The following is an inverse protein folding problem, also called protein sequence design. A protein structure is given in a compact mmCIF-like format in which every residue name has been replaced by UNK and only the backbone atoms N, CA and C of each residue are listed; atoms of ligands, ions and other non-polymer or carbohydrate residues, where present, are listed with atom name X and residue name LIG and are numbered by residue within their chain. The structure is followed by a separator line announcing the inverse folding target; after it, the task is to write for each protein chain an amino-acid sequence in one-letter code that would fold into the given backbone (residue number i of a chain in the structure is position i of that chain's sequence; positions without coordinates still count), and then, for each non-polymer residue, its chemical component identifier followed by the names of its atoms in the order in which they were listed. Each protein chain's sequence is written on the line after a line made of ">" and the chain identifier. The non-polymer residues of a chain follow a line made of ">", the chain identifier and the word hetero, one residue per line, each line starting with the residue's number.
data_IF_739278311294
#
_entry.id   IF_739278311294
#
_cell.length_a   1.000
_cell.length_b   1.000
_cell.length_c   1.000
_cell.angle_alpha   90.00
_cell.angle_beta   90.00
_cell.angle_gamma   90.00
#
_symmetry.space_group_name_H-M   'P 1'
#
loop_
_entity.id
_entity.type
_entity.pdbx_description
1 polymer ?
#
# COMPACT_ATOMS: atom_id res chain seq x y z
N UNK A 1 30.13 -53.91 18.18
CA UNK A 1 28.97 -54.56 18.22
C UNK A 1 28.41 -52.74 18.74
N UNK A 2 27.70 -52.43 18.06
CA UNK A 2 26.29 -50.86 18.42
C UNK A 2 26.96 -49.68 18.75
N UNK A 3 26.62 -49.01 17.86
CA UNK A 3 26.29 -47.38 17.33
C UNK A 3 25.72 -46.75 18.85
N UNK A 4 26.23 -46.05 19.16
CA UNK A 4 25.19 -44.55 19.54
C UNK A 4 25.55 -43.86 19.62
N UNK A 5 24.73 -42.46 18.65
CA UNK A 5 24.93 -41.09 18.01
C UNK A 5 24.70 -40.08 19.23
N UNK A 6 25.60 -39.00 19.53
CA UNK A 6 25.14 -37.74 20.19
C UNK A 6 24.22 -36.83 19.45
N UNK A 7 22.96 -36.98 19.55
CA UNK A 7 22.40 -35.41 19.18
C UNK A 7 22.23 -34.58 19.95
N UNK A 8 23.70 -33.80 19.69
CA UNK A 8 23.57 -32.12 20.19
C UNK A 8 21.70 -31.15 20.16
N UNK A 9 21.21 -31.94 20.83
CA UNK A 9 19.62 -30.95 21.44
C UNK A 9 20.61 -29.56 22.34
N UNK A 10 20.95 -28.36 21.59
CA UNK A 10 20.99 -27.50 22.64
C UNK A 10 19.30 -26.86 22.10
N UNK A 11 18.88 -26.94 24.25
CA UNK A 11 17.41 -26.68 24.49
C UNK A 11 18.11 -24.74 24.29
N UNK A 12 17.07 -24.78 23.29
CA UNK A 12 16.50 -22.95 23.34
C UNK A 12 15.82 -23.09 24.29
N UNK A 13 16.13 -21.85 25.85
CA UNK A 13 15.38 -21.94 27.12
C UNK A 13 13.41 -21.52 26.28
N UNK A 14 12.73 -22.27 26.50
CA UNK A 14 11.63 -22.32 26.74
C UNK A 14 11.39 -21.05 27.45
N UNK A 15 11.41 -19.63 27.23
CA UNK A 15 10.54 -18.44 27.91
C UNK A 15 9.40 -18.45 27.83
N UNK A 16 9.52 -18.41 29.68
CA UNK A 16 7.69 -18.81 29.71
C UNK A 16 7.09 -17.33 30.10
N UNK A 17 6.52 -17.05 28.95
CA UNK A 17 5.93 -15.34 28.65
C UNK A 17 4.20 -15.86 28.76
N UNK A 18 4.03 -16.99 29.65
CA UNK A 18 2.34 -17.09 29.99
C UNK A 18 2.00 -15.83 31.17
N UNK A 19 2.90 -14.84 30.64
CA UNK A 19 2.08 -13.42 31.73
C UNK A 19 0.91 -12.60 30.60
N UNK A 20 -0.15 -12.95 30.59
CA UNK A 20 -1.08 -12.01 30.06
C UNK A 20 -0.50 -10.30 30.15
N UNK A 21 -0.10 -9.91 29.28
CA UNK A 21 -0.08 -8.14 29.07
C UNK A 21 -1.75 -7.95 29.16
N UNK A 22 -2.79 -7.86 30.51
CA UNK A 22 -3.50 -7.00 30.17
C UNK A 22 -3.70 -5.75 30.15
N UNK A 23 -4.05 -4.86 29.15
CA UNK A 23 -5.15 -3.82 29.42
C UNK A 23 -3.64 -2.62 29.20
N UNK A 24 -3.20 -1.87 28.25
CA UNK A 24 -3.78 -0.93 27.24
C UNK A 24 -3.99 -1.12 25.59
N UNK A 25 -4.96 -1.86 25.40
CA UNK A 25 -5.39 -2.17 24.04
C UNK A 25 -5.93 -0.93 23.53
N UNK A 26 -5.45 0.57 23.52
CA UNK A 26 -6.14 1.78 22.78
C UNK A 26 -4.32 2.53 22.20
N UNK A 27 -3.53 2.10 22.16
CA UNK A 27 -2.66 2.67 21.46
C UNK A 27 -3.14 2.31 20.02
N UNK A 28 -3.40 3.45 19.13
CA UNK A 28 -3.87 3.15 18.16
C UNK A 28 -2.04 3.65 17.15
N UNK A 29 -1.61 2.62 16.23
CA UNK A 29 -0.39 3.28 15.61
C UNK A 29 -0.19 4.87 15.22
N UNK A 30 0.10 5.60 15.70
CA UNK A 30 -0.20 6.86 15.34
C UNK A 30 0.62 6.56 13.87
N UNK A 31 1.22 5.71 13.11
CA UNK A 31 1.96 5.49 12.11
C UNK A 31 1.28 5.28 11.12
N UNK A 32 0.91 5.36 10.06
CA UNK A 32 0.14 4.43 8.91
C UNK A 32 0.66 2.98 8.77
N UNK A 33 -0.31 2.24 8.36
CA UNK A 33 -0.25 0.87 8.01
C UNK A 33 -0.52 1.02 6.42
N UNK A 34 0.42 -0.22 5.86
CA UNK A 34 -0.40 -0.38 4.81
C UNK A 34 -0.88 -1.86 4.30
N UNK A 35 -1.97 -2.19 4.02
CA UNK A 35 -2.65 -2.98 4.03
C UNK A 35 -2.72 -3.86 2.56
N UNK A 36 -2.38 -5.31 2.13
CA UNK A 36 -2.87 -5.73 0.30
C UNK A 36 -3.82 -6.58 0.59
N UNK A 37 -4.88 -6.17 1.36
CA UNK A 37 -6.36 -6.87 1.68
C UNK A 37 -6.91 -6.65 0.40
N UNK A 38 -7.13 -6.09 -0.22
CA UNK A 38 -7.71 -5.00 -1.49
C UNK A 38 -7.02 -5.17 -2.99
N UNK A 39 -5.57 -5.89 -2.28
CA UNK A 39 -4.56 -5.75 -3.66
C UNK A 39 -4.67 -6.90 -4.55
N UNK A 40 -5.45 -6.29 -6.42
CA UNK A 40 -4.81 -7.58 -6.67
C UNK A 40 -4.06 -7.10 -7.82
N UNK A 41 -3.33 -7.91 -8.83
CA UNK A 41 -2.66 -7.59 -9.80
C UNK A 41 -3.96 -7.80 -10.95
N UNK A 42 -3.97 -6.54 -12.23
CA UNK A 42 -4.82 -6.39 -13.27
C UNK A 42 -3.78 -5.92 -14.28
N UNK A 43 -3.94 -6.69 -15.49
CA UNK A 43 -3.27 -6.02 -16.56
C UNK A 43 -3.28 -4.32 -16.64
N UNK A 44 -1.82 -4.43 -16.90
CA UNK A 44 -1.34 -2.82 -16.71
C UNK A 44 -1.47 -2.10 -15.37
N UNK A 45 -1.95 -2.94 -14.72
CA UNK A 45 -2.17 -2.17 -12.84
C UNK A 45 -1.09 -3.08 -12.18
N UNK A 46 -0.18 -3.38 -11.80
CA UNK A 46 0.59 -4.10 -11.26
C UNK A 46 2.02 -4.52 -11.31
N UNK A 47 2.76 -5.79 -10.78
CA UNK A 47 4.40 -5.88 -10.89
C UNK A 47 4.48 -6.23 -12.09
N UNK A 48 3.86 -6.52 -12.82
CA UNK A 48 4.21 -7.79 -14.02
C UNK A 48 4.68 -6.79 -15.23
N UNK A 49 5.87 -7.63 -15.92
CA UNK A 49 7.01 -6.68 -16.58
C UNK A 49 7.82 -5.91 -15.67
N UNK A 50 7.42 -5.79 -14.58
CA UNK A 50 8.34 -4.42 -14.05
C UNK A 50 9.59 -4.63 -14.10
N UNK A 51 10.34 -3.63 -14.00
CA UNK A 51 12.16 -3.47 -13.85
C UNK A 51 12.09 -3.74 -11.92
N UNK A 52 12.95 -4.30 -11.47
CA UNK A 52 13.34 -4.77 -10.40
C UNK A 52 13.76 -3.70 -9.51
N UNK A 53 14.52 -2.60 -10.21
CA UNK A 53 14.70 -1.15 -9.73
C UNK A 53 13.41 -0.35 -9.49
N UNK A 54 12.66 -0.48 -9.91
CA UNK A 54 11.11 -0.59 -10.35
C UNK A 54 10.77 -0.56 -9.21
N UNK A 55 10.38 -1.71 -8.78
CA UNK A 55 9.60 -2.83 -7.69
C UNK A 55 10.15 -2.29 -6.42
N UNK A 56 11.90 -2.10 -6.02
CA UNK A 56 12.60 -1.63 -4.77
C UNK A 56 11.60 -0.57 -4.66
N UNK A 57 11.29 0.60 -5.86
CA UNK A 57 11.82 1.64 -5.18
C UNK A 57 10.13 1.67 -4.82
N UNK A 58 9.03 1.09 -4.92
CA UNK A 58 7.64 0.48 -4.48
C UNK A 58 8.23 0.21 -2.81
N UNK A 59 8.98 -0.37 -2.16
CA UNK A 59 9.26 -1.18 -1.02
C UNK A 59 9.74 0.28 -0.35
N UNK A 60 10.53 1.09 -0.93
CA UNK A 60 11.36 2.15 -0.26
C UNK A 60 10.26 3.20 -0.06
N UNK A 61 9.63 3.63 -0.95
CA UNK A 61 8.58 4.51 -1.04
C UNK A 61 7.26 4.09 0.22
N UNK A 62 6.82 3.09 0.55
CA UNK A 62 6.12 2.15 1.73
C UNK A 62 6.93 2.71 3.10
N UNK A 63 8.33 2.23 2.94
CA UNK A 63 9.24 2.28 3.70
C UNK A 63 9.00 3.64 4.52
N UNK A 64 9.12 5.12 3.40
CA UNK A 64 9.32 6.46 3.64
C UNK A 64 7.69 6.34 4.39
N UNK A 65 6.95 6.29 3.89
CA UNK A 65 5.73 6.56 4.69
C UNK A 65 5.09 5.75 5.67
N UNK A 66 5.59 5.06 5.56
CA UNK A 66 5.42 4.14 7.04
C UNK A 66 5.99 4.95 8.50
N UNK A 67 6.70 5.77 8.45
CA UNK A 67 7.42 6.93 9.12
C UNK A 67 6.59 7.92 9.32
N UNK A 68 5.44 8.19 8.37
CA UNK A 68 4.51 9.11 8.67
C UNK A 68 3.01 8.63 9.58
N UNK A 69 2.52 9.99 10.14
CA UNK A 69 1.73 9.73 10.90
C UNK A 69 0.07 10.03 10.21
N UNK A 70 -1.18 9.66 11.17
CA UNK A 70 -2.06 10.23 10.61
C UNK A 70 -2.66 11.36 9.98
N UNK A 71 -1.71 12.50 10.40
CA UNK A 71 -1.62 13.97 10.21
C UNK A 71 -0.88 14.22 8.79
N UNK A 72 -0.89 13.22 8.22
CA UNK A 72 0.21 13.43 6.66
C UNK A 72 -1.09 14.17 5.69
N UNK A 73 -2.07 13.15 5.84
CA UNK A 73 -2.98 13.61 4.89
C UNK A 73 -3.67 15.19 4.58
N UNK A 74 -3.40 15.67 6.03
CA UNK A 74 -3.45 17.20 6.20
C UNK A 74 -2.55 18.07 6.14
N UNK A 75 -1.04 17.69 5.93
CA UNK A 75 0.10 18.12 5.17
C UNK A 75 0.41 18.62 3.97
N UNK A 76 0.01 19.71 3.80
CA UNK A 76 -0.18 20.31 2.32
C UNK A 76 1.38 20.19 1.80
N UNK A 77 2.26 20.40 2.48
CA UNK A 77 3.64 19.98 1.92
C UNK A 77 3.98 18.60 1.61
N UNK A 78 3.85 17.74 2.49
CA UNK A 78 3.82 16.58 2.06
C UNK A 78 3.01 16.07 1.48
N UNK A 79 1.57 16.25 0.95
CA UNK A 79 0.78 15.98 -0.12
C UNK A 79 1.46 16.23 -1.18
N UNK A 80 2.33 17.18 -1.61
CA UNK A 80 2.97 18.08 -2.72
C UNK A 80 4.34 16.97 -3.18
N UNK A 81 4.87 16.63 -1.87
CA UNK A 81 6.14 16.05 -1.68
C UNK A 81 5.71 14.39 -2.76
N UNK A 82 4.74 14.13 -1.88
CA UNK A 82 4.11 12.56 -2.21
C UNK A 82 3.22 12.72 -3.51
N UNK A 83 2.60 13.89 -3.73
CA UNK A 83 1.77 13.40 -4.77
C UNK A 83 1.02 12.99 -4.33
N UNK A 84 0.20 13.28 -3.27
CA UNK A 84 -0.90 12.50 -2.34
C UNK A 84 -2.26 13.24 -2.62
N UNK A 85 -2.97 12.72 -3.63
CA UNK A 85 -4.43 13.72 -3.84
C UNK A 85 -5.04 12.40 -4.25
N UNK A 86 -6.59 12.81 -4.43
CA UNK A 86 -7.45 12.03 -4.99
C UNK A 86 -7.56 11.58 -6.41
N UNK A 87 -7.81 10.32 -6.79
CA UNK A 87 -7.56 10.17 -8.46
C UNK A 87 -8.78 10.48 -8.76
N UNK A 88 -8.72 11.57 -9.78
CA UNK A 88 -10.03 12.68 -10.83
C UNK A 88 -10.20 11.35 -11.61
N UNK A 89 -11.06 11.01 -11.60
CA UNK A 89 -11.77 10.25 -12.20
C UNK A 89 -12.62 10.27 -14.20
N UNK A 90 -12.77 11.52 -13.89
CA UNK A 90 -13.21 12.23 -15.28
C UNK A 90 -11.86 13.16 -15.76
N UNK A 91 -10.96 12.30 -15.35
CA UNK A 91 -9.62 12.97 -16.19
C UNK A 91 -10.06 11.87 -17.81
N UNK A 92 -9.60 13.16 -18.82
CA UNK A 92 -9.55 12.34 -20.44
C UNK A 92 -8.72 10.66 -19.85
N UNK A 93 -9.16 10.14 -20.38
CA UNK A 93 -8.67 8.77 -20.73
C UNK A 93 -7.94 7.79 -19.54
N UNK A 94 -8.61 7.92 -18.17
CA UNK A 94 -7.99 6.91 -17.58
C UNK A 94 -9.00 5.49 -17.51
N UNK A 95 -7.70 4.96 -18.28
CA UNK A 95 -8.31 3.30 -19.18
C UNK A 95 -8.70 2.55 -17.76
N UNK A 96 -8.67 3.09 -16.48
CA UNK A 96 -9.53 1.86 -15.65
C UNK A 96 -10.54 2.79 -14.73
N UNK A 97 -11.83 2.65 -14.54
CA UNK A 97 -13.12 2.93 -13.97
C UNK A 97 -13.00 2.63 -12.03
N UNK A 98 -13.60 3.63 -11.27
CA UNK A 98 -13.66 3.14 -9.81
C UNK A 98 -14.60 1.91 -9.78
N UNK A 99 -15.42 2.18 -10.39
CA UNK A 99 -16.90 0.86 -10.52
C UNK A 99 -15.79 -0.29 -11.62
N UNK A 100 -14.83 -0.98 -12.03
CA UNK A 100 -14.19 -1.86 -12.47
C UNK A 100 -13.69 -2.56 -11.24
N UNK A 101 -13.20 -1.54 -10.29
CA UNK A 101 -12.72 -2.70 -8.96
C UNK A 101 -13.67 -3.22 -8.50
N UNK A 102 -14.52 -4.08 -8.74
CA UNK A 102 -15.45 -5.46 -8.26
C UNK A 102 -14.96 -6.24 -7.09
N UNK A 103 -13.22 -5.98 -6.81
CA UNK A 103 -12.91 -6.98 -5.21
C UNK A 103 -13.31 -6.17 -4.46
N UNK A 104 -13.28 -4.46 -4.24
CA UNK A 104 -13.25 -4.01 -3.45
C UNK A 104 -14.78 -3.86 -2.41
N UNK A 105 -15.35 -4.23 -1.61
CA UNK A 105 -16.85 -4.29 -1.28
C UNK A 105 -17.18 -2.87 -1.50
N UNK A 106 -19.16 -2.69 -1.93
CA UNK A 106 -19.30 -2.08 -2.35
C UNK A 106 -19.43 -0.56 -1.40
N UNK A 107 -19.24 -1.12 0.19
CA UNK A 107 -19.32 0.41 0.60
C UNK A 107 -18.70 0.98 0.96
N UNK A 108 -17.44 0.76 0.58
CA UNK A 108 -16.08 1.61 0.19
C UNK A 108 -16.53 2.51 -1.20
N UNK A 109 -16.71 1.71 -2.32
CA UNK A 109 -16.84 2.14 -3.82
C UNK A 109 -17.61 3.07 -3.87
N UNK A 110 -18.92 2.42 -3.91
CA UNK A 110 -20.50 3.43 -3.69
C UNK A 110 -20.22 4.85 -2.97
N UNK A 111 -19.46 5.23 -1.74
CA UNK A 111 -18.98 6.00 -0.93
C UNK A 111 -17.67 6.57 -1.06
N UNK A 112 -17.88 7.17 -2.44
CA UNK A 112 -16.30 8.37 -3.02
C UNK A 112 -16.42 9.73 -1.67
N UNK A 113 -17.22 10.04 -1.39
CA UNK A 113 -16.71 11.02 -0.04
C UNK A 113 -16.62 10.92 1.14
N UNK A 114 -16.52 9.81 1.70
CA UNK A 114 -15.86 9.08 2.81
C UNK A 114 -14.74 8.40 2.47
N UNK A 115 -14.71 7.78 1.21
CA UNK A 115 -13.67 6.56 0.55
C UNK A 115 -13.40 7.23 -0.97
N UNK A 116 -12.89 8.27 -0.83
CA UNK A 116 -11.70 8.65 -2.02
C UNK A 116 -10.68 7.53 -2.09
N UNK A 117 -10.66 7.27 -3.65
CA UNK A 117 -9.33 6.60 -3.79
C UNK A 117 -8.03 7.72 -4.12
N UNK A 118 -7.27 7.40 -3.36
CA UNK A 118 -6.23 8.00 -3.10
C UNK A 118 -4.94 7.48 -3.95
N UNK A 119 -4.05 8.66 -4.83
CA UNK A 119 -2.93 8.02 -5.19
C UNK A 119 -1.36 8.99 -4.51
N UNK A 120 -0.03 7.82 -4.96
CA UNK A 120 0.61 8.76 -4.09
C UNK A 120 1.82 8.44 -5.40
N UNK A 121 3.23 9.04 -5.80
CA UNK A 121 4.45 8.60 -6.14
C UNK A 121 4.82 7.75 -5.63
N UNK A 122 5.35 6.72 -6.28
CA UNK A 122 6.82 5.80 -5.88
C UNK A 122 7.96 6.60 -5.96
N UNK A 123 7.94 7.58 -7.01
CA UNK A 123 8.88 8.38 -7.07
C UNK A 123 9.37 9.46 -7.70
N UNK A 124 10.32 10.51 -7.97
CA UNK A 124 9.99 11.32 -8.65
C UNK A 124 9.90 11.20 -10.44
N UNK A 125 9.68 10.19 -10.74
CA UNK A 125 9.36 10.04 -12.51
C UNK A 125 8.52 8.54 -12.40
N UNK A 126 8.41 7.55 -11.82
CA UNK A 126 8.51 6.46 -11.96
C UNK A 126 6.98 6.00 -10.66
N UNK A 127 5.72 5.71 -11.35
CA UNK A 127 4.60 5.48 -11.43
C UNK A 127 4.19 6.01 -10.09
N UNK A 128 2.44 4.93 -9.92
CA UNK A 128 1.63 5.13 -8.45
C UNK A 128 1.35 4.24 -7.45
N UNK A 129 1.51 4.61 -6.80
CA UNK A 129 0.28 3.52 -6.00
C UNK A 129 -0.93 4.30 -5.60
N UNK A 130 -1.57 3.12 -5.84
CA UNK A 130 -3.12 3.50 -5.45
C UNK A 130 -4.12 2.54 -4.68
N UNK A 131 -5.10 3.39 -3.50
CA UNK A 131 -5.21 2.34 -2.61
C UNK A 131 -6.48 3.76 -1.93
N UNK A 132 -6.96 2.99 -0.75
CA UNK A 132 -8.14 4.03 0.02
C UNK A 132 -7.47 4.36 2.11
N UNK A 133 -7.93 5.11 2.57
CA UNK A 133 -7.79 4.89 4.13
C UNK A 133 -8.59 4.20 4.16
N UNK A 134 -9.04 3.44 5.77
CA UNK A 134 -10.11 2.93 6.32
C UNK A 134 -10.85 4.05 6.83
N UNK A 135 -11.67 3.77 8.07
CA UNK A 135 -12.88 4.69 8.52
C UNK A 135 -11.78 6.08 9.49
N UNK A 136 -10.74 5.28 10.73
CA UNK A 136 -9.83 5.97 10.85
C UNK A 136 -8.76 6.30 10.94
N UNK A 137 -8.65 6.56 9.21
CA UNK A 137 -6.98 7.37 8.67
C UNK A 137 -6.14 6.47 8.73
N UNK A 138 -5.58 5.43 9.88
CA UNK A 138 -4.29 4.38 9.85
C UNK A 138 -4.31 3.63 9.36
N UNK A 139 -5.34 2.93 8.61
CA UNK A 139 -4.83 1.72 7.27
C UNK A 139 -4.79 2.32 6.10
N UNK A 140 -3.88 2.06 5.28
CA UNK A 140 -3.90 2.46 3.76
C UNK A 140 -4.24 0.61 3.21
N UNK A 141 -5.42 0.78 2.64
CA UNK A 141 -5.40 -0.51 1.76
C UNK A 141 -5.11 -0.09 0.51
N UNK A 142 -3.46 -1.05 -0.15
CA UNK A 142 -3.04 -0.75 -1.09
C UNK A 142 -4.04 -1.55 -2.34
N UNK A 143 -4.64 -0.79 -3.85
CA UNK A 143 -5.26 -1.58 -4.52
C UNK A 143 -4.62 -2.26 -5.49
N UNK A 144 -3.84 -1.19 -6.61
CA UNK A 144 -3.25 -1.87 -7.42
C UNK A 144 -2.03 -0.43 -7.64
N UNK A 145 -1.25 -1.16 -8.42
CA UNK A 145 -0.11 0.14 -8.68
C UNK A 145 0.01 0.52 -10.22
N UNK A 146 0.61 1.75 -10.68
CA UNK A 146 0.79 1.92 -12.34
C UNK A 146 1.86 2.14 -12.50
N UNK A 147 2.49 1.40 -13.47
CA UNK A 147 3.87 1.60 -14.28
C UNK A 147 3.91 2.65 -14.80
N UNK A 148 5.07 3.44 -14.86
CA UNK A 148 5.23 4.86 -15.29
C UNK A 148 5.76 4.28 -16.89
N UNK A 149 5.77 3.17 -17.63
CA UNK A 149 6.25 2.53 -18.64
C UNK A 149 5.08 2.06 -20.01
N UNK A 150 3.72 2.39 -18.53
CA UNK A 150 2.21 2.72 -19.31
C UNK A 150 1.97 3.90 -19.76
N UNK A 151 2.40 4.73 -18.67
CA UNK A 151 2.19 5.91 -18.81
C UNK A 151 2.94 6.60 -20.07
N UNK A 152 3.91 6.04 -20.74
CA UNK A 152 4.33 6.51 -21.80
C UNK A 152 3.61 6.04 -22.79
N UNK A 153 2.90 4.80 -22.78
CA UNK A 153 1.98 4.06 -23.74
C UNK A 153 0.58 5.11 -23.55
N UNK A 154 0.51 5.45 -22.38
CA UNK A 154 -1.36 6.04 -22.10
C UNK A 154 -0.75 7.52 -21.97
N UNK A 155 0.65 8.12 -21.92
CA UNK A 155 1.39 9.81 -22.58
C UNK A 155 0.01 10.12 -24.25
N UNK A 156 -0.03 9.63 -24.97
CA UNK A 156 -0.66 10.05 -26.18
C UNK A 156 -2.26 10.77 -26.01
N UNK A 157 -2.13 10.04 -24.49
CA UNK A 157 -4.07 10.07 -24.29
C UNK A 157 -4.25 10.83 -22.75
N UNK A 158 -3.17 11.07 -21.53
CA UNK A 158 -3.36 11.19 -20.56
C UNK A 158 -3.11 13.09 -19.84
N UNK A 159 -2.48 13.43 -21.18
CA UNK A 159 -1.48 15.34 -20.46
C UNK A 159 -2.17 16.16 -21.84
N UNK A 160 -3.38 16.22 -22.10
CA UNK A 160 -3.48 18.07 -22.13
C UNK A 160 -4.48 18.39 -20.88
#
# INVERSE_FOLDING_TARGET
>A
MEKSGKKLINELPLSDSSKGLVGNRDVRPDKWVFSFLYFRQIELFGVDECNPEWFVSVFERLKDLSNKTQNFAANTMDKQNYRFHPIDWDKKNVPIKRRDLSWIPKEYLDNESEFPLWQFSISKGKGRIVGFLNEDSTVFYIVFLIQSIIYNLLKIIIIK
#
